data_IF_216565416093
#
_entry.id   IF_216565416093
#
_cell.length_a   1.000
_cell.length_b   1.000
_cell.length_c   1.000
_cell.angle_alpha   90.00
_cell.angle_beta   90.00
_cell.angle_gamma   90.00
#
_symmetry.space_group_name_H-M   'P 1'
#
loop_
_entity.id
_entity.type
_entity.pdbx_description
1 polymer ?
#
# COMPACT_ATOMS: atom_id res chain seq x y z
N UNK A 1 18.99 -16.61 18.85
CA UNK A 1 18.80 -15.19 19.65
C UNK A 1 18.07 -15.19 21.15
N UNK A 2 19.01 -14.77 22.25
CA UNK A 2 18.31 -14.42 23.63
C UNK A 2 17.30 -13.86 23.62
N UNK A 3 16.09 -13.96 24.27
CA UNK A 3 14.59 -13.39 24.44
C UNK A 3 14.34 -12.43 24.15
N UNK A 4 15.37 -11.21 24.86
CA UNK A 4 15.44 -9.53 24.93
C UNK A 4 15.82 -9.01 23.51
N UNK A 5 16.59 -9.80 22.91
CA UNK A 5 17.37 -9.48 21.61
C UNK A 5 16.01 -9.49 20.58
N UNK A 6 15.49 -10.44 20.85
CA UNK A 6 14.22 -10.86 19.85
C UNK A 6 13.09 -9.69 19.69
N UNK A 7 12.86 -10.31 21.52
CA UNK A 7 11.94 -8.85 21.64
C UNK A 7 11.98 -7.32 21.15
N UNK A 8 13.41 -6.82 20.74
CA UNK A 8 13.88 -5.26 20.98
C UNK A 8 13.93 -5.58 19.09
N UNK A 9 14.43 -6.56 18.11
CA UNK A 9 13.93 -6.06 17.36
C UNK A 9 12.64 -6.99 16.82
N UNK A 10 11.43 -7.24 17.48
CA UNK A 10 10.07 -7.09 17.24
C UNK A 10 9.55 -5.60 17.55
N UNK A 11 10.20 -4.66 18.22
CA UNK A 11 9.68 -3.01 18.22
C UNK A 11 10.41 -2.65 17.53
N UNK A 12 11.63 -3.13 16.98
CA UNK A 12 11.95 -1.87 15.81
C UNK A 12 11.12 -2.16 14.94
N UNK A 13 10.73 -3.27 14.64
CA UNK A 13 10.19 -3.85 12.84
C UNK A 13 8.86 -3.22 13.14
N UNK A 14 8.21 -3.03 14.16
CA UNK A 14 7.13 -2.81 14.51
C UNK A 14 7.01 -1.04 14.24
N UNK A 15 8.00 -0.34 14.83
CA UNK A 15 8.55 1.26 14.52
C UNK A 15 8.63 1.29 13.12
N UNK A 16 9.50 0.65 12.49
CA UNK A 16 9.80 0.76 11.13
C UNK A 16 8.35 0.92 10.03
N UNK A 17 7.76 -0.01 10.31
CA UNK A 17 5.89 -0.56 9.87
C UNK A 17 5.25 0.98 10.03
N UNK A 18 5.02 1.41 11.42
CA UNK A 18 4.30 2.48 11.34
C UNK A 18 4.97 3.72 10.80
N UNK A 19 6.58 3.97 10.58
CA UNK A 19 7.12 4.93 9.71
C UNK A 19 6.77 4.93 8.87
N UNK A 20 6.76 4.08 7.85
CA UNK A 20 6.03 3.58 6.77
C UNK A 20 4.72 3.93 6.60
N UNK A 21 3.82 3.75 7.32
CA UNK A 21 2.56 4.11 7.08
C UNK A 21 2.68 5.26 7.08
N UNK A 22 3.13 6.00 8.03
CA UNK A 22 3.09 7.05 8.30
C UNK A 22 3.59 8.11 7.24
N UNK A 23 4.74 7.83 6.46
CA UNK A 23 5.23 8.18 5.31
C UNK A 23 4.36 8.50 4.30
N UNK A 24 3.49 7.35 4.01
CA UNK A 24 2.48 7.11 2.71
C UNK A 24 1.56 7.76 3.11
N UNK A 25 0.69 7.94 4.30
CA UNK A 25 0.15 9.05 4.45
C UNK A 25 0.42 10.59 4.50
N UNK A 26 1.44 10.84 4.58
CA UNK A 26 2.01 12.00 4.39
C UNK A 26 2.28 12.33 2.98
N UNK A 27 2.62 11.34 2.16
CA UNK A 27 2.64 11.44 0.58
C UNK A 27 1.20 11.47 -0.06
N UNK A 28 0.08 11.38 0.38
CA UNK A 28 -1.15 11.00 0.27
C UNK A 28 -1.95 12.52 -0.03
N UNK A 29 -1.44 12.89 1.52
CA UNK A 29 -1.72 14.42 1.89
C UNK A 29 -1.26 15.46 0.88
N UNK A 30 0.10 15.52 0.75
CA UNK A 30 0.57 16.48 -0.23
C UNK A 30 -0.34 16.35 -1.35
N UNK A 31 -0.49 15.54 -2.06
CA UNK A 31 -1.10 15.17 -3.15
C UNK A 31 -2.61 15.52 -3.55
N UNK A 32 -3.49 15.16 -2.25
CA UNK A 32 -4.69 15.81 -1.42
C UNK A 32 -5.05 17.26 -1.84
N UNK A 33 -3.95 17.73 -1.18
CA UNK A 33 -4.32 19.42 -1.13
C UNK A 33 -4.92 20.35 -2.16
N UNK A 34 -4.76 19.65 -3.38
CA UNK A 34 -5.40 20.33 -4.88
C UNK A 34 -6.60 19.75 -5.13
N UNK A 35 -6.81 18.54 -4.94
CA UNK A 35 -7.58 17.60 -6.34
C UNK A 35 -9.05 16.73 -5.67
N UNK A 36 -9.49 15.81 -6.61
CA UNK A 36 -10.33 15.37 -6.54
C UNK A 36 -10.61 14.37 -5.14
N UNK A 37 -10.06 14.23 -4.27
CA UNK A 37 -10.06 13.34 -3.32
C UNK A 37 -10.39 14.01 -1.94
N UNK A 38 -11.56 13.27 -1.46
CA UNK A 38 -12.53 14.05 -0.88
C UNK A 38 -11.66 13.91 0.60
N UNK A 39 -11.29 12.64 1.14
CA UNK A 39 -11.01 12.55 2.70
C UNK A 39 -10.13 11.32 2.17
N UNK A 40 -9.30 11.77 3.54
CA UNK A 40 -8.03 10.31 3.83
C UNK A 40 -8.79 9.88 5.28
N UNK A 41 -8.87 8.72 5.51
CA UNK A 41 -9.16 8.51 7.05
C UNK A 41 -7.79 7.17 6.84
N UNK A 42 -7.47 7.42 8.45
CA UNK A 42 -6.17 7.06 8.78
C UNK A 42 -6.11 6.39 9.95
N UNK A 43 -5.82 5.41 10.65
CA UNK A 43 -6.25 4.70 11.33
C UNK A 43 -5.47 5.38 12.45
N UNK A 44 -4.77 5.49 12.43
CA UNK A 44 -3.31 6.15 13.81
C UNK A 44 -3.92 7.44 14.27
N UNK A 45 -4.08 8.25 13.76
CA UNK A 45 -4.29 9.64 14.09
C UNK A 45 -5.59 10.59 14.20
N UNK A 46 -6.91 9.81 13.66
CA UNK A 46 -8.06 10.94 13.47
C UNK A 46 -9.10 9.75 14.86
N UNK A 47 -8.86 8.75 15.21
CA UNK A 47 -9.89 8.12 16.29
C UNK A 47 -10.82 7.49 15.24
N UNK A 48 -10.36 7.55 13.79
CA UNK A 48 -10.90 7.47 12.73
C UNK A 48 -11.20 5.44 12.61
N UNK A 49 -12.00 4.97 12.20
CA UNK A 49 -12.55 3.33 12.96
C UNK A 49 -12.29 3.11 10.89
N UNK A 50 -10.96 2.69 10.41
CA UNK A 50 -10.57 2.18 9.05
C UNK A 50 -10.78 0.51 9.61
N UNK A 51 -11.42 0.03 10.12
CA UNK A 51 -11.92 -1.75 10.14
C UNK A 51 -10.68 -2.22 9.54
N UNK A 52 -9.31 -1.91 10.42
CA UNK A 52 -7.95 -2.19 10.98
C UNK A 52 -7.11 -2.48 9.28
N UNK A 53 -7.45 -1.80 8.16
CA UNK A 53 -6.78 -1.32 7.63
C UNK A 53 -6.14 -0.21 7.50
N UNK A 54 -4.67 -0.01 7.30
CA UNK A 54 -3.86 1.12 7.40
C UNK A 54 -4.40 2.51 7.16
N UNK A 55 -4.98 2.58 5.91
CA UNK A 55 -5.57 4.03 5.37
C UNK A 55 -6.69 3.60 4.21
N UNK A 56 -7.73 4.44 3.98
CA UNK A 56 -9.02 4.20 3.15
C UNK A 56 -8.73 5.95 2.66
N UNK A 57 -8.96 5.69 1.18
CA UNK A 57 -9.38 7.03 0.50
C UNK A 57 -10.80 7.03 -0.29
N UNK A 58 -11.30 8.56 -0.01
CA UNK A 58 -12.85 8.55 -0.48
C UNK A 58 -12.85 9.49 -1.61
N UNK A 59 -13.42 9.09 -2.69
CA UNK A 59 -13.37 9.52 -4.00
C UNK A 59 -14.47 10.31 -4.51
N UNK A 60 -15.56 9.84 -3.42
CA UNK A 60 -17.06 9.69 -3.85
C UNK A 60 -18.04 8.97 -3.85
N UNK A 61 -17.99 7.92 -4.88
CA UNK A 61 -18.61 6.94 -5.19
C UNK A 61 -17.65 5.43 -5.17
N UNK A 62 -16.00 6.03 -5.29
CA UNK A 62 -15.16 5.09 -5.20
C UNK A 62 -14.57 5.12 -3.80
N UNK A 63 -14.26 3.95 -3.33
CA UNK A 63 -13.17 3.86 -2.20
C UNK A 63 -11.63 2.88 -2.26
N UNK A 64 -10.76 3.37 -1.66
CA UNK A 64 -9.48 2.92 -1.77
C UNK A 64 -9.10 2.04 -0.76
N UNK A 65 -9.02 1.07 -0.18
CA UNK A 65 -8.18 0.20 1.12
C UNK A 65 -7.27 -0.19 0.96
N UNK A 66 -6.36 0.92 1.99
CA UNK A 66 -4.91 0.06 1.61
C UNK A 66 -4.26 -0.43 2.99
N UNK A 67 -3.47 -1.40 2.61
CA UNK A 67 -2.58 -1.85 3.91
C UNK A 67 -1.68 -2.28 3.57
N UNK A 68 -0.29 -1.35 4.41
CA UNK A 68 0.73 -1.28 4.22
C UNK A 68 1.57 -2.07 4.66
N UNK A 69 2.98 -2.66 4.24
CA UNK A 69 3.65 -3.35 4.81
C UNK A 69 4.97 -3.38 4.50
N UNK A 70 6.10 -3.28 5.42
CA UNK A 70 7.47 -3.45 5.36
C UNK A 70 7.58 -5.30 5.52
N UNK A 71 7.13 -5.83 5.00
CA UNK A 71 7.30 -6.87 5.12
C UNK A 71 7.69 -7.79 3.42
N UNK A 72 8.79 -8.14 3.58
CA UNK A 72 9.57 -8.46 2.16
C UNK A 72 9.68 -10.10 1.87
N UNK A 73 10.11 -10.38 0.78
CA UNK A 73 10.67 -12.27 0.87
C UNK A 73 12.28 -11.29 1.42
N UNK A 74 12.71 -12.82 2.34
CA UNK A 74 14.03 -12.76 2.52
C UNK A 74 14.93 -13.08 1.69
N UNK A 75 15.95 -12.14 1.62
CA UNK A 75 17.12 -12.13 0.90
C UNK A 75 17.40 -13.48 0.29
N UNK A 76 17.52 -14.51 1.25
CA UNK A 76 18.48 -15.51 1.11
C UNK A 76 17.15 -16.46 0.61
N UNK A 77 15.82 -16.53 1.02
CA UNK A 77 14.76 -16.83 -0.13
C UNK A 77 14.64 -16.65 -1.56
N UNK A 78 14.69 -15.42 -1.38
CA UNK A 78 15.44 -15.14 -3.51
C UNK A 78 16.72 -14.81 -3.62
N UNK A 79 17.20 -15.73 -3.21
CA UNK A 79 18.49 -16.20 -3.86
C UNK A 79 18.42 -17.42 -4.31
N UNK A 80 17.91 -18.00 -3.23
CA UNK A 80 17.68 -19.55 -3.62
C UNK A 80 16.96 -19.96 -4.77
N UNK A 81 16.44 -18.84 -5.89
CA UNK A 81 15.47 -19.54 -6.63
C UNK A 81 14.99 -21.02 -6.52
N UNK A 82 13.93 -20.62 -5.08
CA UNK A 82 13.16 -22.14 -4.93
C UNK A 82 11.86 -21.11 -4.92
N UNK A 83 10.73 -21.76 -6.17
CA UNK A 83 9.91 -21.86 -6.20
C UNK A 83 9.03 -21.54 -4.86
N UNK A 84 8.86 -22.97 -4.08
CA UNK A 84 8.15 -23.20 -3.07
C UNK A 84 8.43 -22.30 -2.20
N UNK A 85 9.58 -21.90 -1.58
CA UNK A 85 10.06 -20.90 -0.77
C UNK A 85 9.44 -19.62 -0.54
N UNK A 86 9.54 -19.01 -1.96
CA UNK A 86 9.24 -17.96 -2.61
C UNK A 86 7.93 -17.66 -2.08
N UNK A 87 6.93 -18.75 -2.08
CA UNK A 87 5.07 -19.08 -2.49
C UNK A 87 5.14 -18.79 -1.05
N UNK A 88 5.49 -20.09 -0.26
CA UNK A 88 5.31 -19.90 1.13
C UNK A 88 5.70 -18.77 2.13
N UNK A 89 6.50 -17.55 1.98
CA UNK A 89 6.95 -16.06 2.18
C UNK A 89 6.05 -15.28 1.70
N UNK A 90 5.40 -15.56 0.93
CA UNK A 90 4.29 -14.58 0.13
C UNK A 90 3.17 -15.04 0.82
N UNK A 91 2.72 -16.03 1.10
CA UNK A 91 1.60 -17.31 1.40
C UNK A 91 1.24 -16.52 3.07
N UNK A 92 2.42 -16.00 3.66
CA UNK A 92 2.83 -15.57 5.12
C UNK A 92 2.35 -14.04 5.12
N UNK A 93 2.94 -13.32 4.28
CA UNK A 93 2.44 -11.76 3.91
C UNK A 93 1.07 -11.90 3.38
N UNK A 94 0.55 -12.40 3.13
CA UNK A 94 -0.63 -12.47 2.49
C UNK A 94 -1.82 -12.92 3.48
N UNK A 95 -1.56 -14.11 3.53
CA UNK A 95 -2.27 -14.97 5.15
C UNK A 95 -2.04 -14.87 6.61
N UNK A 96 -0.94 -14.58 6.52
CA UNK A 96 -0.23 -14.45 7.88
C UNK A 96 -0.21 -16.37 8.26
N UNK A 97 0.04 -16.27 9.46
CA UNK A 97 0.45 -17.61 10.41
C UNK A 97 -0.53 -18.16 11.19
N UNK A 98 -1.43 -16.99 11.35
CA UNK A 98 -2.78 -17.64 12.30
C UNK A 98 -2.42 -16.91 14.05
N UNK A 99 -1.30 -16.82 13.86
CA UNK A 99 -0.66 -16.57 15.46
C UNK A 99 0.00 -15.49 15.82
N UNK A 100 0.86 -14.96 15.15
CA UNK A 100 1.84 -13.58 15.39
C UNK A 100 1.51 -12.73 14.38
N UNK A 101 1.23 -13.15 12.94
CA UNK A 101 1.17 -12.32 11.95
C UNK A 101 -0.33 -12.37 11.08
N UNK A 102 -1.15 -11.69 11.02
CA UNK A 102 -1.90 -10.84 10.49
C UNK A 102 -1.60 -10.85 8.87
N UNK A 103 -2.77 -12.08 8.23
CA UNK A 103 -2.63 -11.77 6.64
C UNK A 103 -2.72 -10.18 6.12
N UNK A 104 -2.29 -9.45 5.49
CA UNK A 104 -2.46 -8.37 4.67
C UNK A 104 -4.15 -8.64 3.74
N UNK A 105 -3.91 -9.76 2.92
CA UNK A 105 -4.97 -9.71 1.84
C UNK A 105 -6.08 -9.94 3.22
N UNK A 106 -6.54 -10.76 4.40
CA UNK A 106 -7.06 -11.05 5.39
C UNK A 106 -7.81 -9.87 5.78
N UNK A 107 -6.67 -8.65 6.18
CA UNK A 107 -7.32 -7.27 6.77
C UNK A 107 -7.86 -6.36 5.71
N UNK A 108 -7.23 -6.56 4.41
CA UNK A 108 -8.46 -5.30 3.09
C UNK A 108 -9.30 -6.53 3.47
N UNK A 109 -9.87 -7.78 3.01
CA UNK A 109 -11.08 -8.12 2.66
C UNK A 109 -11.80 -7.75 3.13
N UNK A 110 -11.23 -8.56 5.07
CA UNK A 110 -12.37 -7.93 5.92
C UNK A 110 -12.92 -6.66 6.19
N UNK A 111 -12.07 -5.05 5.98
CA UNK A 111 -12.56 -4.00 6.37
C UNK A 111 -13.01 -3.89 4.88
N UNK A 112 -13.02 -4.66 3.67
CA UNK A 112 -14.13 -4.43 2.66
C UNK A 112 -15.53 -4.92 2.56
N UNK A 113 -15.55 -6.51 3.81
CA UNK A 113 -16.55 -6.79 3.77
C UNK A 113 -17.51 -5.72 4.91
N UNK A 114 -17.06 -5.63 6.02
CA UNK A 114 -17.36 -4.96 7.17
C UNK A 114 -17.97 -3.50 6.31
N UNK A 115 -17.32 -2.82 5.83
CA UNK A 115 -17.88 -1.71 4.95
C UNK A 115 -19.24 -2.16 4.15
N UNK A 116 -19.04 -2.96 2.86
CA UNK A 116 -20.59 -3.86 2.22
C UNK A 116 -21.64 -3.93 3.75
N UNK A 117 -21.19 -4.68 4.71
CA UNK A 117 -22.34 -4.71 5.49
C UNK A 117 -22.60 -3.60 6.50
N UNK A 118 -21.84 -2.62 6.60
CA UNK A 118 -22.35 -1.08 6.79
C UNK A 118 -22.41 -1.59 8.46
N UNK A 119 -21.02 -2.37 8.74
CA UNK A 119 -20.57 -2.83 10.04
C UNK A 119 -19.17 -2.02 10.34
N UNK A 120 -18.75 -1.32 9.04
CA UNK A 120 -17.88 -0.39 9.21
C UNK A 120 -18.21 1.07 8.93
N UNK A 121 -18.43 2.23 9.66
CA UNK A 121 -18.59 3.38 9.59
C UNK A 121 -17.53 4.39 9.26
N UNK A 122 -17.64 4.75 8.15
CA UNK A 122 -16.62 5.44 7.27
C UNK A 122 -17.17 7.36 7.19
N UNK A 123 -17.43 7.91 8.11
CA UNK A 123 -18.02 9.61 8.28
C UNK A 123 -19.17 9.57 7.20
N UNK A 124 -20.47 9.22 7.21
CA UNK A 124 -21.08 9.24 7.08
C UNK A 124 -21.31 8.79 5.20
N UNK A 125 -20.65 8.21 4.69
CA UNK A 125 -20.37 7.16 3.37
C UNK A 125 -21.18 5.69 3.41
N UNK A 126 -22.33 6.12 2.84
CA UNK A 126 -23.61 4.93 2.61
C UNK A 126 -22.75 3.81 1.51
N UNK A 127 -22.45 2.36 2.17
CA UNK A 127 -22.15 1.22 0.63
C UNK A 127 -22.82 1.32 -0.10
N UNK A 128 -24.12 1.91 -0.05
CA UNK A 128 -25.09 1.88 -1.55
C UNK A 128 -24.38 2.82 -2.27
N UNK A 129 -23.65 3.55 -2.41
CA UNK A 129 -23.50 4.92 -3.17
C UNK A 129 -21.90 4.80 -3.64
N UNK A 130 -21.47 3.73 -3.03
CA UNK A 130 -19.89 3.32 -3.54
C UNK A 130 -20.32 1.71 -4.73
N UNK A 131 -19.72 2.73 -6.02
CA UNK A 131 -19.94 2.02 -6.91
C UNK A 131 -18.51 1.14 -7.28
N UNK A 132 -17.00 1.41 -6.44
CA UNK A 132 -16.47 1.01 -6.40
C UNK A 132 -15.25 0.90 -5.25
N UNK A 133 -14.69 -0.15 -5.02
CA UNK A 133 -13.63 -0.83 -4.01
C UNK A 133 -12.18 -1.40 -4.85
N UNK A 134 -11.00 -0.28 -4.25
CA UNK A 134 -10.07 -0.63 -4.97
C UNK A 134 -9.69 -1.25 -3.74
N UNK A 135 -8.65 -2.82 -3.12
CA UNK A 135 -7.88 -3.43 -2.38
C UNK A 135 -6.93 -3.21 -2.93
N UNK A 136 -5.83 -2.45 -2.02
CA UNK A 136 -4.33 -2.16 -2.68
C UNK A 136 -3.70 -2.76 -1.32
N UNK A 137 -2.44 -3.80 -1.69
CA UNK A 137 -1.50 -3.56 -0.66
C UNK A 137 -0.19 -2.70 -1.04
N UNK A 138 0.13 -1.80 -0.74
CA UNK A 138 1.28 -1.40 -0.80
C UNK A 138 2.45 -2.00 0.31
N UNK A 139 3.44 -2.64 -0.60
CA UNK A 139 5.08 -2.85 -0.18
C UNK A 139 6.19 -1.94 0.07
N UNK A 140 7.15 -2.13 1.12
CA UNK A 140 7.96 -1.49 1.03
C UNK A 140 9.04 -1.82 -0.16
N UNK A 141 9.13 -3.15 -0.51
CA UNK A 141 10.04 -3.66 -1.36
C UNK A 141 9.27 -4.49 -2.88
N UNK A 142 8.94 -3.95 -3.80
CA UNK A 142 8.03 -5.03 -4.90
C UNK A 142 8.29 -6.57 -4.70
N UNK A 143 7.22 -7.33 -4.80
CA UNK A 143 7.30 -8.51 -4.69
C UNK A 143 7.62 -8.94 -6.70
N UNK A 144 8.12 -9.78 -7.09
CA UNK A 144 8.43 -10.46 -8.13
C UNK A 144 6.99 -10.36 -9.09
N UNK A 145 7.24 -9.78 -10.02
CA UNK A 145 5.62 -8.95 -10.80
C UNK A 145 6.44 -9.27 -12.32
N UNK A 146 5.30 -10.85 -13.44
CA UNK A 146 5.47 -10.94 -13.96
C UNK A 146 4.23 -11.31 -14.45
N UNK A 147 3.42 -10.96 -15.46
CA UNK A 147 2.28 -11.64 -15.60
C UNK A 147 1.43 -12.88 -14.98
N UNK A 148 2.49 -13.82 -14.96
CA UNK A 148 2.18 -15.21 -14.92
C UNK A 148 2.25 -14.93 -13.08
N UNK A 149 2.77 -14.66 -12.35
CA UNK A 149 3.27 -14.46 -11.54
C UNK A 149 1.74 -13.42 -10.61
N UNK A 150 1.59 -12.58 -10.91
CA UNK A 150 0.56 -11.90 -10.88
C UNK A 150 -0.79 -12.32 -10.66
N UNK A 151 -1.25 -13.47 -11.95
CA UNK A 151 -2.32 -14.29 -11.85
C UNK A 151 -2.11 -15.47 -11.35
N UNK A 152 -0.76 -15.51 -10.82
CA UNK A 152 -1.02 -17.10 -9.29
C UNK A 152 -1.18 -16.03 -8.22
N UNK A 153 -1.13 -15.03 -7.76
CA UNK A 153 -1.34 -14.24 -6.82
C UNK A 153 -2.88 -14.27 -6.68
N UNK A 154 -3.48 -13.53 -7.25
CA UNK A 154 -4.70 -13.53 -7.68
C UNK A 154 -5.70 -14.97 -7.28
N UNK A 155 -5.41 -16.11 -8.32
CA UNK A 155 -5.43 -17.28 -7.92
C UNK A 155 -5.65 -17.71 -6.60
N UNK A 156 -4.46 -18.03 -5.83
CA UNK A 156 -3.90 -17.61 -4.70
C UNK A 156 -5.32 -17.09 -3.56
N UNK A 157 -5.25 -15.87 -3.74
CA UNK A 157 -6.36 -14.78 -2.83
C UNK A 157 -7.32 -15.47 -2.90
N UNK A 158 -8.13 -15.82 -4.31
CA UNK A 158 -9.68 -16.54 -4.74
C UNK A 158 -9.95 -17.69 -4.38
N UNK A 159 -8.98 -18.84 -4.14
CA UNK A 159 -8.97 -19.82 -3.14
C UNK A 159 -8.90 -19.98 -2.16
N UNK A 160 -8.30 -19.10 -1.63
CA UNK A 160 -8.61 -19.09 0.34
C UNK A 160 -9.95 -17.93 0.54
N UNK A 161 -10.58 -17.62 -0.70
CA UNK A 161 -11.70 -16.84 -0.37
C UNK A 161 -12.21 -15.14 0.22
N UNK A 162 -10.98 -14.98 -0.23
CA UNK A 162 -10.60 -13.27 -0.08
C UNK A 162 -10.73 -12.60 -1.24
N UNK A 163 -11.61 -11.23 -1.21
CA UNK A 163 -11.77 -10.01 -1.92
C UNK A 163 -12.70 -10.87 -3.45
N UNK A 164 -13.13 -11.99 -3.24
CA UNK A 164 -14.29 -12.45 -4.41
C UNK A 164 -14.74 -11.00 -5.39
N UNK A 165 -15.86 -10.71 -4.96
CA UNK A 165 -16.31 -9.62 -5.36
C UNK A 165 -15.20 -8.38 -6.06
N UNK A 166 -13.97 -8.39 -5.85
CA UNK A 166 -12.77 -6.95 -5.85
C UNK A 166 -11.73 -7.34 -6.21
N UNK A 167 -11.16 -8.99 -6.73
CA UNK A 167 -10.21 -9.63 -6.97
C UNK A 167 -9.41 -8.99 -8.60
N UNK A 168 -10.34 -8.83 -8.96
CA UNK A 168 -9.98 -7.64 -10.42
C UNK A 168 -9.46 -6.50 -10.01
N UNK A 169 -9.85 -5.60 -9.51
CA UNK A 169 -9.78 -4.62 -8.80
C UNK A 169 -8.50 -4.20 -7.77
N UNK A 170 -8.12 -5.88 -7.50
CA UNK A 170 -6.74 -5.91 -6.52
C UNK A 170 -5.59 -5.35 -6.98
N UNK A 171 -4.89 -4.72 -6.37
CA UNK A 171 -3.30 -4.02 -7.07
C UNK A 171 -2.35 -3.95 -6.09
N UNK A 172 -1.09 -4.32 -6.34
CA UNK A 172 -0.37 -4.56 -5.24
C UNK A 172 0.64 -3.58 -5.76
N UNK A 173 1.24 -2.75 -5.20
CA UNK A 173 2.30 -1.50 -5.40
C UNK A 173 3.43 -1.57 -4.51
N UNK A 174 4.70 -1.37 -5.01
CA UNK A 174 5.85 -0.96 -3.89
C UNK A 174 5.87 0.53 -4.10
N UNK A 175 6.42 1.31 -2.36
CA UNK A 175 6.64 2.79 -2.46
C UNK A 175 6.91 3.36 -3.67
N UNK A 176 8.19 2.84 -4.54
CA UNK A 176 8.33 4.12 -5.60
C UNK A 176 7.29 3.99 -6.80
N UNK A 177 6.90 2.63 -6.75
CA UNK A 177 5.44 2.81 -7.89
C UNK A 177 4.64 4.15 -7.44
N UNK A 178 4.03 3.96 -6.09
CA UNK A 178 3.10 4.76 -5.24
C UNK A 178 4.01 6.48 -5.69
N UNK A 179 4.88 6.60 -5.10
CA UNK A 179 5.58 7.77 -5.50
C UNK A 179 5.21 8.56 -6.91
N UNK A 180 5.98 7.23 -7.88
CA UNK A 180 5.65 8.21 -9.31
C UNK A 180 4.05 8.59 -9.91
N UNK A 181 3.46 7.32 -9.13
CA UNK A 181 2.14 7.20 -9.14
C UNK A 181 1.32 9.01 -8.79
N UNK A 182 1.76 9.03 -7.95
CA UNK A 182 1.12 10.04 -7.14
C UNK A 182 1.97 11.49 -7.84
N UNK A 183 2.82 11.39 -8.05
CA UNK A 183 3.82 12.28 -9.21
C UNK A 183 2.70 12.56 -9.86
N UNK A 184 2.59 11.40 -10.82
CA UNK A 184 1.79 11.54 -12.20
C UNK A 184 0.31 12.39 -11.97
N UNK A 185 -0.49 11.61 -10.89
CA UNK A 185 -2.10 12.06 -10.62
C UNK A 185 -1.97 13.41 -10.52
N UNK A 186 -0.60 13.87 -9.25
CA UNK A 186 -0.53 15.57 -9.11
C UNK A 186 -0.37 16.22 -10.67
N UNK A 187 0.65 16.05 -11.41
CA UNK A 187 1.38 17.02 -12.72
C UNK A 187 -0.37 17.07 -13.72
N UNK A 188 -0.72 15.61 -13.34
CA UNK A 188 -2.07 15.86 -14.60
C UNK A 188 -3.24 15.76 -14.11
N UNK A 189 -2.93 16.41 -13.19
CA UNK A 189 -4.78 16.29 -12.48
C UNK A 189 -5.96 15.44 -12.89
N UNK A 190 -5.23 14.01 -12.50
CA UNK A 190 -5.84 12.88 -12.50
C UNK A 190 -5.92 12.52 -11.20
N UNK A 191 -7.32 11.25 -11.26
CA UNK A 191 -7.62 10.72 -10.04
C UNK A 191 -6.70 9.43 -9.77
N UNK A 192 -6.62 8.84 -8.91
CA UNK A 192 -5.77 7.61 -8.61
C UNK A 192 -6.90 6.82 -8.99
N UNK A 193 -8.05 6.68 -9.28
CA UNK A 193 -9.02 6.08 -9.83
C UNK A 193 -8.55 6.12 -11.44
N UNK A 194 -8.92 6.92 -12.05
CA UNK A 194 -8.54 6.96 -13.47
C UNK A 194 -7.31 6.62 -13.87
N UNK A 195 -6.23 6.44 -13.21
CA UNK A 195 -4.67 6.20 -13.64
C UNK A 195 -5.26 4.46 -13.03
N UNK A 196 -5.68 4.17 -12.44
CA UNK A 196 -5.92 2.70 -12.11
C UNK A 196 -6.80 2.13 -12.88
N UNK A 197 -8.15 2.39 -13.63
CA UNK A 197 -8.70 2.64 -14.41
C UNK A 197 -7.64 2.24 -16.04
N UNK A 198 -7.11 3.01 -16.24
CA UNK A 198 -5.96 3.03 -17.17
C UNK A 198 -5.03 2.25 -17.22
N UNK A 199 -4.56 1.83 -16.34
CA UNK A 199 -3.47 0.75 -15.77
C UNK A 199 -3.89 -0.53 -16.42
N UNK A 200 -5.81 -0.78 -15.93
CA UNK A 200 -6.09 -2.13 -16.20
C UNK A 200 -6.71 -2.20 -17.24
N UNK A 201 -6.44 -1.26 -18.26
CA UNK A 201 -7.09 -1.46 -19.75
C UNK A 201 -5.68 -1.37 -20.23
N UNK A 202 -5.06 -1.51 -19.81
CA UNK A 202 -3.28 -1.06 -20.97
C UNK A 202 -3.16 -2.91 -20.77
N UNK A 203 -2.39 -3.27 -22.12
CA UNK A 203 -1.49 -4.37 -21.92
C UNK A 203 -0.79 -4.95 -21.14
N UNK A 204 -0.48 -3.81 -19.62
CA UNK A 204 0.48 -4.02 -18.53
C UNK A 204 -0.18 -4.59 -17.43
N UNK A 205 -1.78 -4.65 -17.68
CA UNK A 205 -2.92 -4.76 -16.38
C UNK A 205 -2.65 -5.78 -15.33
N UNK A 206 -1.41 -6.53 -15.88
CA UNK A 206 -0.77 -7.78 -14.66
C UNK A 206 0.38 -7.59 -14.72
N UNK A 207 1.24 -6.64 -14.36
CA UNK A 207 2.57 -6.26 -14.53
C UNK A 207 2.84 -5.26 -13.20
N UNK A 208 4.10 -4.84 -13.41
CA UNK A 208 3.99 -3.58 -12.37
C UNK A 208 3.78 -2.58 -12.18
N UNK A 209 2.91 -1.42 -11.86
CA UNK A 209 2.39 -0.68 -12.22
C UNK A 209 3.67 0.36 -13.29
N UNK A 210 5.31 -0.08 -12.16
CA UNK A 210 6.19 0.96 -12.93
C UNK A 210 6.34 0.67 -14.35
N UNK A 211 6.04 -0.64 -15.06
CA UNK A 211 5.67 -0.87 -16.50
C UNK A 211 4.87 -0.27 -17.39
N UNK A 212 3.61 -0.13 -16.37
CA UNK A 212 2.79 0.77 -17.32
C UNK A 212 3.15 2.12 -17.08
N UNK A 213 3.67 2.09 -16.27
CA UNK A 213 3.85 4.10 -16.41
C UNK A 213 5.58 4.43 -17.16
N UNK A 214 6.25 3.48 -17.47
CA UNK A 214 7.41 3.52 -18.46
C UNK A 214 7.03 3.55 -19.78
N UNK A 215 6.07 2.64 -20.28
CA UNK A 215 5.67 2.34 -21.24
C UNK A 215 5.14 2.84 -22.50
N UNK A 216 3.60 3.74 -21.19
CA UNK A 216 3.46 4.80 -21.38
C UNK A 216 4.21 6.07 -22.18
N UNK A 217 5.09 6.27 -21.52
CA UNK A 217 6.19 7.40 -21.51
C UNK A 217 5.69 8.70 -20.31
N UNK A 218 4.88 7.99 -19.09
CA UNK A 218 4.67 8.56 -18.08
C UNK A 218 6.10 9.21 -17.51
N UNK A 219 6.82 8.19 -17.01
CA UNK A 219 8.33 8.39 -16.77
C UNK A 219 9.31 9.32 -17.48
N UNK A 220 9.14 9.63 -18.77
CA UNK A 220 9.55 10.50 -19.62
C UNK A 220 9.42 11.76 -19.21
N UNK A 221 7.74 12.14 -19.28
CA UNK A 221 7.40 13.45 -18.61
C UNK A 221 7.78 13.95 -17.21
N UNK A 222 7.73 12.49 -16.42
CA UNK A 222 7.98 13.24 -15.14
C UNK A 222 9.61 13.63 -15.23
N UNK A 223 10.60 13.03 -15.79
CA UNK A 223 11.79 13.62 -15.67
C UNK A 223 12.01 14.98 -16.46
N UNK A 224 11.23 15.17 -17.14
CA UNK A 224 11.23 16.38 -18.00
C UNK A 224 10.64 17.58 -17.28
N UNK A 225 9.90 17.30 -16.16
CA UNK A 225 9.24 17.83 -15.11
C UNK A 225 10.19 18.39 -13.96
N UNK A 226 10.80 17.07 -13.49
CA UNK A 226 12.07 16.80 -12.34
C UNK A 226 13.35 17.64 -12.65
N UNK A 227 14.10 17.71 -13.45
CA UNK A 227 14.86 18.52 -14.05
C UNK A 227 15.06 19.85 -12.94
N UNK A 228 13.91 20.40 -11.92
CA UNK A 228 14.01 21.35 -11.58
C UNK A 228 13.32 21.23 -9.80
N UNK A 229 12.60 19.68 -9.54
CA UNK A 229 12.33 19.49 -8.33
C UNK A 229 12.48 18.38 -7.36
N UNK A 230 13.45 17.62 -7.21
CA UNK A 230 13.39 16.11 -6.23
C UNK A 230 14.27 15.99 -5.90
N UNK A 231 15.60 16.26 -5.81
CA UNK A 231 16.48 16.04 -5.13
C UNK A 231 16.52 16.38 -3.64
N UNK A 232 16.26 17.93 -3.49
CA UNK A 232 16.32 18.78 -2.10
C UNK A 232 14.95 18.58 -1.33
N UNK A 233 13.96 18.30 -1.73
CA UNK A 233 12.50 17.90 -1.33
C UNK A 233 12.36 16.58 -0.96
N UNK A 234 12.75 15.46 -1.57
CA UNK A 234 12.78 14.18 -1.30
C UNK A 234 13.54 14.30 0.49
N UNK A 235 14.65 14.46 -0.03
CA UNK A 235 15.82 15.16 1.44
C UNK A 235 15.50 15.45 2.46
N UNK A 236 14.88 16.58 2.62
CA UNK A 236 14.08 17.86 3.42
C UNK A 236 13.19 16.55 4.18
N UNK A 237 12.53 16.01 3.19
CA UNK A 237 11.42 15.36 3.70
C UNK A 237 11.61 13.77 4.40
N UNK A 238 12.74 13.04 4.23
CA UNK A 238 13.34 12.04 5.12
C UNK A 238 14.21 12.50 6.20
N UNK A 239 14.79 13.76 6.19
CA UNK A 239 14.74 14.58 7.66
C UNK A 239 13.62 15.02 8.29
N UNK A 240 12.77 15.24 7.70
CA UNK A 240 11.44 15.65 8.83
C UNK A 240 10.85 14.63 8.95
N UNK A 241 10.78 13.13 8.37
CA UNK A 241 9.73 12.65 9.44
C UNK A 241 10.88 11.10 9.95
N UNK A 242 12.38 11.69 9.92
CA UNK A 242 12.99 11.07 10.64
C UNK A 242 13.02 11.71 11.99
N UNK A 243 13.22 12.97 12.21
CA UNK A 243 12.93 14.19 13.10
C UNK A 243 11.65 13.52 13.84
N UNK A 244 10.26 14.02 13.22
CA UNK A 244 9.04 13.16 13.86
C UNK A 244 9.19 12.13 14.64
N UNK A 245 9.97 11.26 13.92
CA UNK A 245 10.01 9.81 14.44
C UNK A 245 10.75 9.46 15.47
N UNK A 246 12.06 10.65 16.02
CA UNK A 246 13.00 10.59 16.86
C UNK A 246 12.57 11.15 18.00
N UNK A 247 11.85 12.38 18.14
CA UNK A 247 11.63 13.05 18.96
C UNK A 247 10.30 12.62 19.83
N UNK A 248 9.73 11.46 19.39
CA UNK A 248 8.34 10.83 20.63
C UNK A 248 8.60 9.42 20.91
N UNK A 249 9.43 8.83 20.43
CA UNK A 249 9.30 7.45 20.36
C UNK A 249 10.90 6.17 20.65
N UNK A 250 11.84 7.01 19.84
CA UNK A 250 13.04 6.30 19.72
C UNK A 250 13.84 6.16 21.63
N UNK A 251 13.54 7.70 21.62
CA UNK A 251 13.71 7.22 23.67
C UNK A 251 13.55 6.82 24.30
N UNK A 252 12.40 6.11 24.17
CA UNK A 252 11.70 5.41 25.06
C UNK A 252 11.97 3.88 24.52
N UNK A 253 12.43 3.32 23.28
CA UNK A 253 12.80 2.27 23.20
C UNK A 253 14.20 2.11 23.04
N UNK A 254 15.08 2.89 23.32
CA UNK A 254 16.50 2.76 23.71
C UNK A 254 16.78 3.13 24.85
N UNK A 255 16.39 3.20 26.07
CA UNK A 255 16.26 3.19 26.98
C UNK A 255 15.07 1.90 28.03
#
# INVERSE_FOLDING_TARGET
>A
LNSDVQKNLNKLRAFFGRCLEYYIYELFKKVYSRGLLQKIYYSEYDGENTGNVDLILDYGNTLFFFEITSSNIKFNTALSANYEKIFNEIDLIFFGDGKDRKGKILQLDKAINNFKENKLKINSISPKKIERLFPVLILQTGLPQTPGLYEEYKDRIFKKGFLKDNIDDFTIIDIEELECSLDLVHSENLSLSDLFKEYKKSAYCNQSLKNFLYYNGYLEKLKINNKKITSEKYKKFHLSAINYLFTEDIAKILI
#
